data_IF_294508322765
#
_entry.id   IF_294508322765
#
_cell.length_a   1.000
_cell.length_b   1.000
_cell.length_c   1.000
_cell.angle_alpha   90.00
_cell.angle_beta   90.00
_cell.angle_gamma   90.00
#
_symmetry.space_group_name_H-M   'P 1'
#
loop_
_entity.id
_entity.type
_entity.pdbx_description
1 polymer ?
#
# COMPACT_ATOMS: atom_id res chain seq x y z
N UNK A 1 -1.28 -2.66 8.17
CA UNK A 1 -0.25 -3.46 8.89
C UNK A 1 0.77 -4.02 8.33
N UNK A 2 2.22 -3.82 8.52
CA UNK A 2 3.45 -4.36 7.89
C UNK A 2 3.74 -5.48 9.12
N UNK A 3 3.47 -7.02 8.30
CA UNK A 3 3.69 -8.12 9.23
C UNK A 3 5.54 -8.66 8.94
N UNK A 4 5.44 -8.26 7.87
CA UNK A 4 7.28 -8.47 7.18
C UNK A 4 8.29 -7.28 6.49
N UNK A 5 9.01 -7.34 7.20
CA UNK A 5 9.65 -6.59 6.58
C UNK A 5 10.87 -7.29 5.91
N UNK A 6 11.43 -6.95 4.63
CA UNK A 6 12.06 -7.42 3.65
C UNK A 6 13.27 -7.05 4.11
N UNK A 7 14.39 -7.84 3.80
CA UNK A 7 15.88 -7.96 4.55
C UNK A 7 16.55 -8.08 2.60
N UNK A 8 17.43 -8.10 2.24
CA UNK A 8 18.39 -8.56 1.28
C UNK A 8 18.37 -10.09 1.29
N UNK A 9 18.61 -10.56 0.21
CA UNK A 9 18.58 -11.71 -0.94
C UNK A 9 17.40 -12.59 -0.49
N UNK A 10 15.94 -12.04 -0.65
CA UNK A 10 14.50 -12.51 -0.26
C UNK A 10 14.43 -12.71 1.04
N UNK A 11 14.78 -12.48 2.04
CA UNK A 11 14.83 -12.92 3.42
C UNK A 11 13.65 -12.50 4.06
N UNK A 12 13.47 -12.56 4.90
CA UNK A 12 12.13 -11.41 5.88
C UNK A 12 12.54 -11.71 7.39
N UNK A 13 12.46 -10.57 8.33
CA UNK A 13 11.96 -9.96 9.01
C UNK A 13 11.01 -9.79 9.86
N UNK A 14 10.35 -10.46 11.10
CA UNK A 14 8.80 -9.82 11.86
C UNK A 14 9.32 -8.08 11.42
N UNK A 15 7.80 -7.61 10.81
CA UNK A 15 7.52 -6.36 10.51
C UNK A 15 6.91 -6.20 11.90
N UNK A 16 6.48 -4.07 12.16
CA UNK A 16 5.98 -4.20 13.34
C UNK A 16 5.26 -4.56 13.75
N UNK A 17 4.25 -5.03 12.49
CA UNK A 17 2.84 -5.92 13.28
C UNK A 17 3.17 -6.68 13.85
N UNK A 18 4.31 -7.76 14.00
CA UNK A 18 4.27 -9.12 14.93
C UNK A 18 4.24 -8.06 16.53
N UNK A 19 4.84 -6.77 16.48
CA UNK A 19 5.24 -5.92 18.17
C UNK A 19 3.90 -5.24 18.44
N UNK A 20 3.50 -5.28 17.29
CA UNK A 20 1.63 -4.54 17.87
C UNK A 20 0.61 -5.31 18.10
N UNK A 21 0.85 -6.72 17.38
CA UNK A 21 0.24 -8.35 17.88
C UNK A 21 0.38 -8.34 19.34
N UNK A 22 1.95 -8.25 19.95
CA UNK A 22 2.38 -9.39 21.21
C UNK A 22 1.78 -7.99 22.12
N UNK A 23 1.91 -6.24 22.03
CA UNK A 23 1.27 -5.83 22.89
C UNK A 23 -0.16 -5.81 22.66
N UNK A 24 -0.86 -5.83 21.77
CA UNK A 24 -2.11 -6.48 21.53
C UNK A 24 -2.56 -7.26 22.58
N UNK A 25 -1.87 -8.67 22.65
CA UNK A 25 -2.27 -9.57 22.83
C UNK A 25 -2.36 -8.91 24.52
N UNK A 26 -1.27 -8.67 25.00
CA UNK A 26 -0.76 -8.56 26.51
C UNK A 26 -2.25 -7.14 27.04
N UNK A 27 -2.34 -6.37 26.35
CA UNK A 27 -3.44 -4.82 26.48
C UNK A 27 -4.86 -5.51 26.62
N UNK A 28 -5.29 -6.76 26.03
CA UNK A 28 -6.73 -7.22 25.71
C UNK A 28 -7.39 -6.04 24.68
N UNK A 29 -6.43 -5.47 23.86
CA UNK A 29 -7.23 -4.50 23.08
C UNK A 29 -6.62 -4.48 21.27
N UNK A 30 -7.15 -3.97 20.89
CA UNK A 30 -6.90 -3.58 19.47
C UNK A 30 -6.06 -2.22 19.06
N UNK A 31 -5.19 -2.24 18.59
CA UNK A 31 -4.53 -1.25 18.41
C UNK A 31 -5.32 -0.47 16.92
N UNK A 32 -5.42 1.13 16.90
CA UNK A 32 -5.71 1.80 15.86
C UNK A 32 -4.83 2.03 14.81
N UNK A 33 -5.25 1.36 13.61
CA UNK A 33 -4.08 1.46 12.59
C UNK A 33 -3.88 2.76 11.76
N UNK A 34 -3.35 3.39 12.03
CA UNK A 34 -3.10 4.96 11.45
C UNK A 34 -1.97 4.99 10.76
N UNK A 35 -1.47 3.60 10.29
CA UNK A 35 -0.50 4.32 8.65
C UNK A 35 -1.51 3.68 7.57
N UNK A 36 -1.00 3.24 6.59
CA UNK A 36 -1.30 2.53 5.60
C UNK A 36 -2.34 0.91 5.97
N UNK A 37 -3.19 0.64 5.08
CA UNK A 37 -3.79 1.52 4.21
C UNK A 37 -5.04 2.41 5.00
N UNK A 38 -4.93 3.28 6.33
CA UNK A 38 -5.61 3.89 7.08
C UNK A 38 -5.73 5.72 6.26
N UNK A 39 -6.88 5.71 6.12
CA UNK A 39 -7.34 7.13 5.29
C UNK A 39 -6.47 8.29 6.17
N UNK A 40 -6.45 7.62 7.63
CA UNK A 40 -6.04 9.00 8.43
C UNK A 40 -4.96 9.29 7.85
N UNK A 41 -3.83 8.71 7.77
CA UNK A 41 -2.36 9.20 7.02
C UNK A 41 -2.40 10.15 5.87
N UNK A 42 -3.65 9.74 4.97
CA UNK A 42 -3.19 10.81 3.92
C UNK A 42 -4.39 12.12 4.18
N UNK A 43 -5.25 11.90 4.96
CA UNK A 43 -6.04 12.97 5.91
C UNK A 43 -5.16 13.85 6.32
N UNK A 44 -4.11 13.69 7.25
CA UNK A 44 -3.04 14.21 8.05
C UNK A 44 -2.19 15.04 6.72
N UNK A 45 -1.34 14.03 5.67
CA UNK A 45 -0.51 14.51 4.25
C UNK A 45 -1.62 15.73 3.61
N UNK A 46 -2.99 15.40 2.88
CA UNK A 46 -3.65 16.16 2.48
C UNK A 46 -4.04 17.93 3.18
N UNK A 47 -4.29 17.74 4.51
CA UNK A 47 -4.23 18.89 5.35
C UNK A 47 -3.28 19.55 4.80
N UNK A 48 -1.86 19.02 5.76
CA UNK A 48 -0.73 19.89 5.22
C UNK A 48 0.22 20.46 3.96
N UNK A 49 0.01 19.91 2.73
CA UNK A 49 0.66 20.35 1.71
C UNK A 49 -0.72 20.15 0.36
N UNK A 50 -1.82 20.44 1.49
CA UNK A 50 -3.19 20.88 0.05
C UNK A 50 -3.23 20.09 -1.01
N UNK A 51 -2.97 19.21 -0.92
CA UNK A 51 -3.36 17.95 -2.05
C UNK A 51 -4.57 17.75 -2.54
N UNK A 52 -4.77 17.37 -4.20
CA UNK A 52 -5.67 17.65 -5.37
C UNK A 52 -5.74 15.84 -5.10
N UNK A 53 -6.76 14.93 -4.62
CA UNK A 53 -6.87 13.83 -5.28
C UNK A 53 -6.71 13.51 -6.58
N UNK A 54 -7.66 14.26 -7.29
CA UNK A 54 -7.70 14.14 -8.96
C UNK A 54 -6.38 14.46 -9.72
N UNK A 55 -5.22 14.78 -9.20
CA UNK A 55 -3.96 14.91 -9.41
C UNK A 55 -2.74 14.39 -9.07
N UNK A 56 -3.39 13.45 -8.15
CA UNK A 56 -2.28 12.56 -7.04
C UNK A 56 -2.74 11.10 -7.82
N UNK A 57 -1.04 10.61 -7.41
CA UNK A 57 -1.17 9.12 -7.50
C UNK A 57 -0.39 8.70 -6.09
N UNK A 58 -0.83 7.53 -6.07
CA UNK A 58 0.06 6.47 -4.85
C UNK A 58 0.36 5.84 -5.59
N UNK A 59 1.89 5.55 -5.49
CA UNK A 59 2.73 4.90 -5.71
C UNK A 59 3.37 3.93 -4.70
N UNK A 60 3.39 2.73 -4.96
CA UNK A 60 3.77 1.69 -4.13
C UNK A 60 3.98 0.43 -4.50
N UNK A 61 4.55 -0.78 -3.69
CA UNK A 61 4.72 -2.09 -4.01
C UNK A 61 3.88 -3.23 -3.22
N UNK A 62 2.80 -2.85 -2.70
CA UNK A 62 1.99 -3.59 -1.69
C UNK A 62 0.78 -3.54 -2.04
N UNK A 63 0.01 -4.47 -2.70
CA UNK A 63 -1.48 -4.28 -2.55
C UNK A 63 -2.28 -4.06 -1.41
N UNK A 64 -2.02 -4.40 -0.59
CA UNK A 64 -2.75 -4.54 1.19
C UNK A 64 -2.54 -3.31 1.63
N UNK A 65 -2.02 -2.55 1.07
CA UNK A 65 -1.16 -1.11 2.12
C UNK A 65 -1.39 -0.18 1.12
N UNK A 66 -0.42 0.29 0.42
CA UNK A 66 -0.16 0.68 -0.99
C UNK A 66 -1.69 1.34 -1.64
N UNK A 67 -1.61 0.62 -2.32
CA UNK A 67 -3.10 0.14 -3.69
C UNK A 67 -4.07 0.49 -2.76
N UNK A 68 -4.37 -0.33 -1.66
CA UNK A 68 -5.58 -0.52 -0.79
C UNK A 68 -6.23 1.00 -0.12
N UNK A 69 -5.01 1.72 0.18
CA UNK A 69 -4.72 3.20 0.59
C UNK A 69 -5.32 4.44 -0.44
N UNK A 70 -4.45 4.34 -1.62
CA UNK A 70 -4.76 5.18 -2.82
C UNK A 70 -6.46 5.35 -3.55
N UNK A 71 -7.04 3.72 -3.87
CA UNK A 71 -8.01 3.69 -3.86
C UNK A 71 -9.28 3.97 -2.48
N UNK A 72 -8.52 3.90 -1.51
CA UNK A 72 -9.72 4.43 -0.20
C UNK A 72 -9.28 5.76 -0.58
N UNK A 73 -8.70 6.41 -0.53
CA UNK A 73 -8.79 7.87 -0.54
C UNK A 73 -8.90 8.28 -1.85
N UNK A 74 -9.90 7.68 -3.01
CA UNK A 74 -9.85 8.09 -4.32
C UNK A 74 -8.83 8.46 -5.21
N UNK A 75 -7.56 8.36 -4.91
CA UNK A 75 -6.28 8.31 -5.84
C UNK A 75 -6.37 7.02 -6.88
N UNK A 76 -5.30 7.82 -8.03
CA UNK A 76 -4.97 6.79 -8.76
C UNK A 76 -4.05 6.01 -8.00
N UNK A 77 -3.99 4.82 -8.59
CA UNK A 77 -2.49 4.22 -7.87
C UNK A 77 -1.71 3.06 -8.95
N UNK A 78 -0.48 3.28 -8.61
CA UNK A 78 0.83 2.54 -9.30
C UNK A 78 1.30 1.26 -8.87
N UNK A 79 1.25 0.16 -9.18
CA UNK A 79 1.97 -0.59 -8.27
C UNK A 79 3.62 -0.79 -8.89
N UNK A 80 4.67 -0.52 -8.29
CA UNK A 80 6.17 -1.12 -8.57
C UNK A 80 6.35 -2.79 -8.87
N UNK A 81 6.66 -3.17 -9.29
CA UNK A 81 7.10 -4.81 -9.29
C UNK A 81 8.36 -5.50 -8.44
N UNK A 82 9.38 -4.41 -8.06
CA UNK A 82 10.76 -4.21 -7.38
C UNK A 82 10.38 -4.83 -5.87
N UNK A 83 9.27 -4.63 -5.39
CA UNK A 83 8.68 -5.04 -3.78
C UNK A 83 8.36 -6.84 -3.91
N UNK A 84 7.28 -6.16 -2.66
CA UNK A 84 6.29 -7.58 -2.07
C UNK A 84 5.42 -8.04 -3.32
N UNK A 85 4.48 -7.61 -3.84
CA UNK A 85 3.12 -7.94 -4.27
C UNK A 85 3.77 -8.35 -5.73
N UNK A 86 3.21 -9.33 -6.26
CA UNK A 86 3.27 -9.29 -7.95
C UNK A 86 2.09 -9.48 -9.04
N UNK A 87 2.65 -9.88 -10.22
CA UNK A 87 1.73 -9.17 -10.83
C UNK A 87 0.26 -10.86 -10.66
N UNK A 88 0.65 -11.83 -10.23
CA UNK A 88 0.00 -13.20 -9.96
C UNK A 88 -0.94 -12.80 -8.82
N UNK A 89 -0.41 -11.72 -7.74
CA UNK A 89 -1.83 -11.49 -6.90
C UNK A 89 -2.79 -10.59 -7.24
N UNK A 90 -2.17 -9.52 -8.47
CA UNK A 90 -3.14 -8.68 -8.97
C UNK A 90 -4.81 -9.24 -9.62
N UNK A 91 -3.87 -10.33 -10.31
CA UNK A 91 -4.88 -11.31 -11.32
C UNK A 91 -5.73 -12.13 -10.27
N UNK A 92 -5.30 -12.39 -9.18
CA UNK A 92 -5.90 -12.93 -8.32
C UNK A 92 -7.21 -12.04 -7.96
N UNK A 93 -6.66 -10.71 -7.31
CA UNK A 93 -7.12 -10.25 -7.06
C UNK A 93 -8.94 -9.40 -7.76
N UNK A 94 -8.06 -9.31 -9.11
CA UNK A 94 -9.00 -9.04 -10.38
C UNK A 94 -9.90 -10.24 -10.50
N UNK A 95 -9.70 -11.74 -10.52
CA UNK A 95 -11.03 -12.66 -11.12
C UNK A 95 -11.44 -12.68 -9.50
N UNK A 96 -11.27 -12.18 -8.34
CA UNK A 96 -11.94 -12.20 -7.31
C UNK A 96 -13.52 -11.62 -7.54
N UNK A 97 -14.90 -12.38 -7.26
CA UNK A 97 -15.99 -11.75 -6.64
C UNK A 97 -15.99 -10.84 -5.62
N UNK A 98 -15.06 -10.92 -4.62
CA UNK A 98 -15.01 -10.16 -3.18
C UNK A 98 -14.46 -8.54 -3.75
N UNK A 99 -15.68 -7.72 -3.22
CA UNK A 99 -15.50 -6.24 -3.56
C UNK A 99 -14.40 -5.79 -2.55
N UNK A 100 -13.93 -6.40 -1.88
CA UNK A 100 -12.40 -5.88 -1.06
C UNK A 100 -11.44 -6.28 -2.03
N UNK A 101 -11.51 -7.67 -2.35
CA UNK A 101 -9.99 -7.38 -3.42
C UNK A 101 -9.95 -6.64 -4.73
N UNK A 102 -11.58 -6.83 -5.17
CA UNK A 102 -11.28 -4.95 -6.31
C UNK A 102 -10.28 -3.70 -5.70
N UNK A 103 -10.34 -3.85 -4.61
CA UNK A 103 -9.95 -2.25 -4.22
C UNK A 103 -8.17 -2.54 -3.80
N UNK A 104 -7.85 -3.59 -4.21
CA UNK A 104 -6.20 -3.91 -3.55
C UNK A 104 -5.96 -3.99 -5.64
N UNK A 105 -6.56 -3.96 -6.67
CA UNK A 105 -6.53 -4.05 -7.68
C UNK A 105 -5.79 -2.57 -8.15
N UNK A 106 -4.61 -2.66 -8.78
CA UNK A 106 -4.06 -1.20 -8.88
C UNK A 106 -4.72 -0.60 -10.47
N UNK A 107 -4.50 0.60 -10.72
CA UNK A 107 -5.08 1.37 -11.97
C UNK A 107 -4.07 1.29 -12.86
N UNK A 108 -2.66 1.47 -12.59
CA UNK A 108 -1.34 0.36 -13.37
C UNK A 108 -0.16 0.30 -12.20
N UNK A 109 1.00 -0.68 -13.40
CA UNK A 109 1.91 -0.93 -12.74
C UNK A 109 3.41 -0.84 -13.83
N UNK A 110 3.99 -0.75 -13.00
CA UNK A 110 5.80 -0.63 -13.80
C UNK A 110 6.53 -1.42 -12.78
N UNK A 111 7.81 -1.55 -13.79
CA UNK A 111 8.75 -2.28 -13.16
C UNK A 111 9.20 -2.24 -12.10
N UNK A 112 9.83 -0.67 -12.02
CA UNK A 112 10.51 -0.24 -11.29
C UNK A 112 10.21 1.11 -10.78
N UNK A 113 10.04 2.18 -10.47
CA UNK A 113 9.99 3.47 -9.61
C UNK A 113 10.73 4.48 -10.78
N UNK A 114 11.63 3.93 -10.93
CA UNK A 114 12.47 4.42 -12.06
C UNK A 114 12.18 4.79 -13.72
N UNK A 115 10.48 3.69 -14.04
CA UNK A 115 10.47 3.52 -15.25
C UNK A 115 9.55 5.25 -14.94
N UNK A 116 8.92 5.93 -14.18
CA UNK A 116 8.34 7.11 -13.72
C UNK A 116 9.22 8.27 -14.58
N UNK A 117 10.21 8.05 -14.17
CA UNK A 117 11.53 9.35 -14.46
C UNK A 117 11.36 10.08 -15.70
N UNK A 118 10.78 9.51 -16.80
CA UNK A 118 10.46 10.03 -18.15
C UNK A 118 9.32 10.63 -18.14
N UNK A 119 7.88 10.15 -17.26
CA UNK A 119 6.83 11.18 -17.22
C UNK A 119 6.99 12.18 -16.00
N UNK A 120 7.98 12.63 -15.54
CA UNK A 120 7.98 13.54 -14.69
C UNK A 120 9.04 14.66 -15.09
N UNK A 121 9.86 14.81 -16.26
CA UNK A 121 10.75 15.17 -16.79
C UNK A 121 10.33 16.28 -17.95
N UNK A 122 8.67 15.64 -17.98
CA UNK A 122 8.06 16.86 -18.86
C UNK A 122 7.66 18.57 -18.69
#
# INVERSE_FOLDING_TARGET
MDNRLPLENGRFIAGTGCLVRAVEMAAQRQADIIGKPSRFIFDCVSQEYGINPERTVMVGDRLDTDILLGSTCSLKTILTLTGVSSLEDVKSNQESDCMFKKKMVPDFYVDSIADLLPALQG
#
